data_IF_674843398766
#
_entry.id   IF_674843398766
#
_cell.length_a   1.000
_cell.length_b   1.000
_cell.length_c   1.000
_cell.angle_alpha   90.00
_cell.angle_beta   90.00
_cell.angle_gamma   90.00
#
_symmetry.space_group_name_H-M   'P 1'
#
loop_
_entity.id
_entity.type
_entity.pdbx_description
1 polymer ?
#
# COMPACT_ATOMS: atom_id res chain seq x y z
N UNK A 1 50.65 22.53 30.72
CA UNK A 1 50.84 22.09 29.38
C UNK A 1 50.41 20.73 29.14
N UNK A 2 50.43 19.57 30.22
CA UNK A 2 49.88 17.99 30.17
C UNK A 2 48.45 18.11 30.18
N UNK A 3 47.54 18.85 30.87
CA UNK A 3 46.76 19.22 30.83
C UNK A 3 45.60 19.99 29.55
N UNK A 4 46.39 20.37 28.91
CA UNK A 4 45.75 21.56 27.84
C UNK A 4 45.89 20.12 26.54
N UNK A 5 47.03 19.40 26.37
CA UNK A 5 47.29 18.01 25.85
C UNK A 5 46.33 17.22 25.78
N UNK A 6 45.94 17.00 27.14
CA UNK A 6 44.71 16.08 27.35
C UNK A 6 43.40 16.19 27.30
N UNK A 7 43.13 17.38 27.08
CA UNK A 7 41.46 17.67 26.73
C UNK A 7 41.68 18.09 25.11
N UNK A 8 42.77 18.45 24.79
CA UNK A 8 42.79 18.39 23.34
C UNK A 8 42.75 17.00 22.88
N UNK A 9 42.94 16.21 23.25
CA UNK A 9 43.02 14.66 23.05
C UNK A 9 41.90 14.02 23.11
N UNK A 10 41.07 14.32 24.46
CA UNK A 10 39.68 14.10 24.52
C UNK A 10 38.68 14.44 23.56
N UNK A 11 38.63 16.37 23.38
CA UNK A 11 37.85 16.93 22.61
C UNK A 11 38.02 16.37 21.25
N UNK A 12 39.13 15.98 20.66
CA UNK A 12 39.24 15.22 19.30
C UNK A 12 38.78 13.80 19.37
N UNK A 13 38.85 12.78 20.49
CA UNK A 13 38.30 11.23 20.45
C UNK A 13 36.80 11.73 20.31
N UNK A 14 36.33 12.96 21.42
CA UNK A 14 34.76 12.78 21.26
C UNK A 14 34.24 13.64 19.58
N UNK A 15 35.03 14.15 19.19
CA UNK A 15 34.47 14.43 17.49
C UNK A 15 34.35 13.51 16.88
N UNK A 16 35.60 12.43 16.62
CA UNK A 16 35.51 11.36 15.76
C UNK A 16 34.50 10.73 16.14
N UNK A 17 33.91 9.65 17.47
CA UNK A 17 32.81 9.58 18.03
C UNK A 17 31.64 10.31 17.53
N UNK A 18 31.22 11.53 17.25
CA UNK A 18 30.33 12.07 16.98
C UNK A 18 30.35 12.60 15.29
N UNK A 19 31.13 11.93 14.64
CA UNK A 19 30.92 11.99 13.19
C UNK A 19 30.88 11.22 12.48
N UNK A 20 30.53 9.96 13.15
CA UNK A 20 30.24 8.55 13.07
C UNK A 20 28.43 8.44 12.56
N UNK A 21 28.30 9.33 12.88
CA UNK A 21 26.13 9.01 12.49
C UNK A 21 25.70 8.93 11.29
N UNK A 22 24.79 8.20 10.69
CA UNK A 22 23.66 8.32 10.01
C UNK A 22 23.00 9.81 10.19
N UNK A 23 22.39 10.06 9.10
CA UNK A 23 21.93 11.49 8.93
C UNK A 23 21.58 11.97 8.00
N UNK A 24 20.34 12.20 7.66
CA UNK A 24 19.71 13.28 6.19
C UNK A 24 19.73 11.72 5.46
N UNK A 25 20.76 12.04 3.65
CA UNK A 25 20.64 11.75 3.19
C UNK A 25 22.27 10.73 3.11
N UNK A 26 23.03 10.71 4.30
CA UNK A 26 23.77 9.51 4.59
C UNK A 26 23.61 8.39 5.29
N UNK A 27 23.59 7.32 5.20
CA UNK A 27 23.05 5.94 5.77
C UNK A 27 24.04 5.54 6.65
N UNK A 28 25.20 6.04 6.71
CA UNK A 28 26.04 6.02 7.67
C UNK A 28 27.33 5.06 7.05
N UNK A 29 28.32 4.53 8.21
CA UNK A 29 29.70 3.63 7.45
C UNK A 29 29.01 2.50 7.96
N UNK A 30 28.92 1.33 6.98
CA UNK A 30 28.99 -0.15 7.10
C UNK A 30 30.02 -0.73 7.54
N UNK A 31 30.43 -1.53 8.59
CA UNK A 31 31.81 -2.22 9.06
C UNK A 31 31.23 -3.38 8.70
N UNK A 32 31.94 -3.91 7.88
CA UNK A 32 31.90 -5.28 7.24
C UNK A 32 29.99 -5.80 6.48
N UNK A 33 30.08 -5.29 5.69
CA UNK A 33 28.60 -5.27 5.09
C UNK A 33 28.59 -6.79 4.02
N UNK A 34 29.66 -7.53 4.05
CA UNK A 34 29.39 -8.70 3.28
C UNK A 34 28.00 -9.20 3.79
N UNK A 35 27.38 -9.51 2.53
CA UNK A 35 25.61 -10.14 2.49
C UNK A 35 24.89 -9.05 3.13
N UNK A 36 25.13 -7.91 3.46
CA UNK A 36 23.91 -6.76 3.89
C UNK A 36 22.81 -6.62 2.85
N UNK A 37 23.42 -6.55 1.36
CA UNK A 37 22.47 -6.30 0.47
C UNK A 37 22.55 -7.74 -0.37
N UNK A 38 21.52 -8.37 -0.77
CA UNK A 38 21.02 -9.32 -1.08
C UNK A 38 21.29 -9.82 -2.64
N UNK A 39 22.09 -10.52 -2.81
CA UNK A 39 22.77 -10.80 -4.69
C UNK A 39 21.32 -11.37 -5.15
N UNK A 40 20.26 -12.19 -4.24
CA UNK A 40 19.10 -12.38 -4.94
C UNK A 40 18.15 -10.82 -5.69
N UNK A 41 17.24 -11.47 -6.12
CA UNK A 41 16.39 -10.36 -6.71
C UNK A 41 15.21 -10.24 -5.91
N UNK A 42 15.58 -9.35 -4.77
CA UNK A 42 14.33 -8.61 -4.23
C UNK A 42 13.79 -7.69 -4.99
N UNK A 43 12.40 -7.93 -4.51
CA UNK A 43 11.49 -7.47 -5.44
C UNK A 43 11.18 -5.23 -5.45
N UNK A 44 11.18 -5.38 -4.09
CA UNK A 44 11.06 -3.77 -4.44
C UNK A 44 12.41 -3.19 -4.33
N UNK A 45 13.32 -3.52 -4.22
CA UNK A 45 15.11 -3.04 -4.28
C UNK A 45 15.79 -2.77 -5.57
N UNK A 46 16.40 -1.77 -6.01
CA UNK A 46 16.96 -1.88 -7.39
C UNK A 46 18.25 -0.74 -6.98
N UNK A 47 19.32 -2.01 -6.97
CA UNK A 47 20.76 -1.21 -7.35
C UNK A 47 20.98 -1.52 -8.74
N UNK A 48 21.53 -0.40 -9.81
CA UNK A 48 21.47 -0.14 -10.54
C UNK A 48 22.99 -0.06 -11.06
N UNK A 49 24.06 0.41 -10.09
CA UNK A 49 25.77 1.01 -10.23
C UNK A 49 25.80 -0.83 -10.49
N UNK A 50 26.52 -1.32 -11.27
CA UNK A 50 27.00 -2.77 -11.29
C UNK A 50 28.42 -2.87 -10.79
N UNK A 51 29.45 -1.49 -9.96
CA UNK A 51 29.85 -1.45 -9.17
C UNK A 51 29.88 -1.55 -7.76
N UNK A 52 28.51 -1.66 -7.33
CA UNK A 52 28.09 -1.47 -6.02
C UNK A 52 28.76 -1.90 -5.24
N UNK A 53 29.37 -1.76 -4.06
CA UNK A 53 30.08 -3.33 -3.25
C UNK A 53 31.22 -4.02 -4.16
N UNK A 54 32.01 -3.35 -5.16
CA UNK A 54 32.95 -3.70 -6.03
C UNK A 54 34.34 -4.30 -4.45
N UNK A 55 34.38 -3.31 -3.76
CA UNK A 55 35.23 -3.59 -3.01
C UNK A 55 35.28 -4.56 -1.70
N UNK A 56 34.47 -4.93 -1.72
CA UNK A 56 33.85 -6.61 -0.14
C UNK A 56 33.41 -7.14 -1.47
N UNK A 57 33.42 -7.23 -2.95
CA UNK A 57 32.88 -8.18 -3.87
C UNK A 57 33.55 -9.79 -3.88
N UNK A 58 33.01 -10.82 -2.94
CA UNK A 58 33.57 -12.04 -3.39
C UNK A 58 33.41 -12.97 -4.48
N UNK A 59 32.57 -11.79 -5.32
CA UNK A 59 31.90 -12.50 -7.17
C UNK A 59 33.08 -12.27 -7.80
N UNK A 60 33.41 -13.76 -8.15
CA UNK A 60 34.40 -14.01 -9.55
C UNK A 60 33.72 -13.46 -11.16
N UNK A 61 32.33 -12.62 -10.70
CA UNK A 61 31.76 -12.69 -12.19
C UNK A 61 31.97 -10.95 -12.74
N UNK A 62 32.85 -10.02 -11.97
CA UNK A 62 33.12 -8.79 -12.40
C UNK A 62 32.14 -7.48 -11.93
N UNK A 63 30.91 -8.10 -11.08
CA UNK A 63 29.70 -6.93 -10.67
C UNK A 63 30.06 -6.82 -9.00
N UNK A 64 29.62 -6.11 -8.70
CA UNK A 64 29.79 -5.50 -7.17
C UNK A 64 28.97 -6.09 -6.90
N UNK A 65 29.53 -6.57 -5.23
CA UNK A 65 28.20 -7.56 -4.31
C UNK A 65 26.94 -7.16 -4.55
N UNK A 66 26.47 -5.55 -4.10
CA UNK A 66 25.50 -5.15 -4.21
C UNK A 66 24.12 -4.93 -5.11
N UNK A 67 24.76 -4.87 -6.31
CA UNK A 67 24.62 -4.97 -7.12
C UNK A 67 23.08 -6.28 -7.39
N UNK A 68 22.22 -5.57 -7.56
CA UNK A 68 20.72 -6.53 -7.41
C UNK A 68 19.76 -6.44 -8.30
N UNK A 69 19.66 -5.79 -9.27
CA UNK A 69 19.06 -5.35 -10.48
C UNK A 69 18.99 -6.43 -11.36
N UNK A 70 17.47 -6.27 -12.21
CA UNK A 70 17.21 -7.49 -13.25
C UNK A 70 17.71 -5.84 -14.45
N UNK A 71 19.29 -6.62 -15.66
CA UNK A 71 19.20 -5.33 -16.45
C UNK A 71 18.47 -5.96 -18.02
N UNK A 72 17.65 -7.26 -17.66
CA UNK A 72 16.88 -7.53 -18.87
C UNK A 72 15.50 -7.12 -18.99
N UNK A 73 14.90 -6.69 -17.52
CA UNK A 73 14.18 -6.14 -17.46
C UNK A 73 13.92 -4.50 -17.49
N UNK A 74 12.57 -4.31 -17.82
CA UNK A 74 12.31 -3.02 -18.50
C UNK A 74 12.59 -2.03 -17.48
N UNK A 75 13.13 -0.94 -17.46
CA UNK A 75 13.44 0.43 -16.04
C UNK A 75 14.45 -0.49 -15.09
N UNK A 76 15.19 -1.72 -15.43
CA UNK A 76 15.98 -2.48 -14.62
C UNK A 76 15.35 -3.25 -13.39
N UNK A 77 14.03 -3.26 -13.32
CA UNK A 77 12.97 -3.99 -12.45
C UNK A 77 13.39 -5.36 -11.90
N UNK A 78 13.14 -5.83 -10.79
CA UNK A 78 13.11 -7.17 -10.76
C UNK A 78 11.82 -7.74 -10.63
N UNK A 79 10.37 -7.19 -10.44
CA UNK A 79 8.94 -7.09 -10.61
C UNK A 79 8.88 -7.30 -12.35
N UNK A 80 8.25 -8.26 -12.43
CA UNK A 80 7.37 -8.23 -13.71
C UNK A 80 5.99 -8.61 -14.16
N UNK A 81 5.01 -7.93 -14.49
CA UNK A 81 3.76 -8.28 -15.47
C UNK A 81 3.55 -9.91 -15.12
N UNK A 82 2.70 -10.34 -14.64
CA UNK A 82 2.29 -11.90 -14.68
C UNK A 82 1.90 -11.70 -16.42
N UNK A 83 2.43 -12.91 -16.77
CA UNK A 83 1.86 -13.55 -18.01
C UNK A 83 0.26 -13.45 -18.69
N UNK A 84 -0.40 -12.31 -19.47
CA UNK A 84 -1.68 -12.33 -19.70
C UNK A 84 -2.60 -13.24 -19.63
N UNK A 85 -3.87 -13.39 -19.29
CA UNK A 85 -4.95 -14.83 -18.59
C UNK A 85 -4.27 -15.51 -18.18
N UNK A 86 -3.21 -15.46 -17.20
CA UNK A 86 -2.70 -16.59 -15.82
C UNK A 86 -3.76 -16.22 -15.18
N UNK A 87 -4.29 -17.57 -14.00
CA UNK A 87 -4.84 -16.95 -13.17
C UNK A 87 -4.16 -17.96 -11.83
N UNK A 88 -4.13 -17.20 -11.05
CA UNK A 88 -3.54 -17.86 -9.55
C UNK A 88 -4.22 -19.14 -9.38
N UNK A 89 -3.85 -19.66 -8.30
CA UNK A 89 -4.57 -20.82 -7.13
C UNK A 89 -5.17 -19.80 -6.25
N UNK A 90 -6.30 -19.88 -5.16
CA UNK A 90 -6.05 -19.92 -3.98
C UNK A 90 -6.88 -20.37 -3.49
N UNK A 91 -6.85 -20.64 -2.01
CA UNK A 91 -7.50 -21.22 -0.98
C UNK A 91 -8.92 -21.44 -1.21
N UNK A 92 -9.63 -20.66 -1.67
CA UNK A 92 -11.24 -20.53 -1.93
C UNK A 92 -11.50 -21.07 -3.32
N UNK A 93 -10.96 -21.44 -4.38
CA UNK A 93 -10.72 -21.85 -5.66
C UNK A 93 -11.74 -20.63 -6.14
N UNK A 94 -11.81 -19.60 -5.75
CA UNK A 94 -12.10 -18.74 -6.71
C UNK A 94 -11.71 -18.64 -8.28
N UNK A 95 -12.47 -18.41 -9.08
CA UNK A 95 -12.08 -17.64 -10.61
C UNK A 95 -11.93 -15.89 -10.51
N UNK A 96 -10.99 -15.27 -11.26
CA UNK A 96 -11.22 -14.45 -11.10
C UNK A 96 -12.52 -13.52 -11.42
N UNK A 97 -12.33 -12.32 -11.11
CA UNK A 97 -13.64 -11.78 -11.44
C UNK A 97 -13.86 -10.84 -12.51
N UNK A 98 -14.86 -11.68 -13.28
CA UNK A 98 -14.95 -11.38 -14.92
C UNK A 98 -16.10 -10.29 -15.20
N UNK A 99 -16.91 -10.20 -14.43
CA UNK A 99 -17.99 -9.02 -14.26
C UNK A 99 -17.29 -7.81 -15.11
N UNK A 100 -17.73 -7.28 -16.17
CA UNK A 100 -16.77 -5.85 -16.47
C UNK A 100 -17.65 -4.67 -16.30
N UNK A 101 -16.63 -3.46 -16.00
CA UNK A 101 -17.00 -2.83 -15.56
C UNK A 101 -18.47 -1.69 -15.87
N UNK A 102 -18.83 -2.24 -16.91
CA UNK A 102 -20.26 -1.64 -17.25
C UNK A 102 -21.57 -2.45 -16.93
N UNK A 103 -21.33 -3.69 -16.34
CA UNK A 103 -22.18 -4.76 -15.97
C UNK A 103 -22.77 -4.46 -14.66
N UNK A 104 -22.61 -3.53 -14.46
CA UNK A 104 -23.53 -2.73 -12.90
C UNK A 104 -24.62 -3.50 -12.23
N UNK A 105 -25.89 -3.61 -13.42
CA UNK A 105 -27.25 -4.83 -12.98
C UNK A 105 -26.38 -5.63 -12.76
N UNK A 106 -25.79 -6.89 -13.89
CA UNK A 106 -25.77 -7.97 -13.68
C UNK A 106 -25.09 -8.07 -12.30
N UNK A 107 -23.90 -7.21 -11.54
CA UNK A 107 -23.30 -7.74 -10.89
C UNK A 107 -23.80 -7.48 -9.35
N UNK A 108 -24.94 -6.50 -9.42
CA UNK A 108 -26.14 -6.18 -8.32
C UNK A 108 -26.72 -7.22 -7.90
N UNK A 109 -27.04 -8.47 -9.15
CA UNK A 109 -27.46 -9.80 -8.43
C UNK A 109 -26.56 -10.78 -8.23
N UNK A 110 -25.53 -10.60 -7.96
CA UNK A 110 -24.01 -11.44 -7.52
C UNK A 110 -24.47 -11.45 -6.24
N UNK A 111 -24.40 -12.45 -5.16
CA UNK A 111 -24.58 -13.17 -3.61
C UNK A 111 -23.48 -12.70 -3.49
N UNK A 112 -22.22 -12.31 -1.74
CA UNK A 112 -21.43 -12.89 -1.27
C UNK A 112 -21.13 -13.91 -0.97
N UNK A 113 -20.09 -15.02 -1.80
CA UNK A 113 -19.90 -16.50 -0.73
C UNK A 113 -19.38 -16.10 0.58
N UNK A 114 -19.83 -15.26 1.02
CA UNK A 114 -18.75 -15.24 2.35
C UNK A 114 -19.95 -15.49 3.61
N UNK A 115 -20.13 -16.15 4.90
CA UNK A 115 -20.63 -15.44 5.91
C UNK A 115 -20.74 -14.37 6.36
N UNK A 116 -21.97 -14.09 7.16
CA UNK A 116 -21.93 -12.76 7.91
C UNK A 116 -21.65 -13.23 9.36
N UNK A 117 -20.68 -13.87 9.59
CA UNK A 117 -20.28 -13.79 10.86
C UNK A 117 -19.67 -12.63 11.61
N UNK A 118 -19.65 -12.62 12.75
CA UNK A 118 -18.91 -11.41 13.87
C UNK A 118 -17.56 -11.02 13.41
N UNK A 119 -16.84 -12.10 13.05
CA UNK A 119 -15.50 -11.77 12.97
C UNK A 119 -14.96 -11.38 11.65
N UNK A 120 -15.97 -11.80 10.36
CA UNK A 120 -15.94 -11.25 8.75
C UNK A 120 -16.58 -10.00 8.68
N UNK A 121 -17.20 -9.56 9.89
CA UNK A 121 -18.03 -8.00 9.80
C UNK A 121 -16.70 -7.23 10.50
N UNK A 122 -16.20 -7.35 11.47
CA UNK A 122 -14.94 -6.83 12.93
C UNK A 122 -14.08 -6.52 11.57
N UNK A 123 -13.31 -7.46 10.87
CA UNK A 123 -12.49 -7.64 9.43
C UNK A 123 -12.80 -6.85 8.37
N UNK A 124 -14.09 -6.69 8.23
CA UNK A 124 -14.57 -5.61 6.94
C UNK A 124 -14.49 -4.10 7.50
N UNK A 125 -14.83 -4.07 8.98
CA UNK A 125 -14.58 -2.94 9.73
C UNK A 125 -13.42 -2.04 9.54
N UNK A 126 -12.08 -3.28 9.80
CA UNK A 126 -10.85 -2.96 10.02
C UNK A 126 -10.53 -2.44 7.89
N UNK A 127 -10.71 -3.53 7.39
CA UNK A 127 -10.70 -2.61 5.71
C UNK A 127 -11.25 -1.46 5.70
N UNK A 128 -12.43 -1.33 5.88
CA UNK A 128 -13.49 -0.12 5.76
C UNK A 128 -12.46 1.18 6.54
N UNK A 129 -12.04 1.07 6.87
CA UNK A 129 -11.17 2.15 8.01
C UNK A 129 -9.57 2.75 7.66
N UNK A 130 -9.51 1.67 6.85
CA UNK A 130 -7.98 1.85 5.44
C UNK A 130 -8.27 2.59 4.24
N UNK A 131 -9.29 1.74 4.31
CA UNK A 131 -9.76 2.22 2.27
C UNK A 131 -10.67 3.15 2.21
N UNK A 132 -11.89 3.28 3.18
CA UNK A 132 -12.91 3.75 2.95
C UNK A 132 -13.17 5.26 3.52
N UNK A 133 -12.94 5.12 4.69
CA UNK A 133 -12.97 6.41 5.91
C UNK A 133 -12.22 7.59 5.35
N UNK A 134 -11.25 7.96 4.78
CA UNK A 134 -11.04 8.94 4.66
C UNK A 134 -11.71 9.70 3.75
N UNK A 135 -12.30 8.82 2.41
CA UNK A 135 -13.43 10.02 1.96
C UNK A 135 -15.10 9.52 2.11
N UNK A 136 -14.93 8.36 2.47
CA UNK A 136 -16.78 7.99 3.09
C UNK A 136 -16.96 8.33 4.58
N UNK A 137 -16.12 8.59 5.43
CA UNK A 137 -15.93 8.61 7.04
C UNK A 137 -16.03 7.12 7.46
N UNK A 138 -16.27 8.02 8.72
CA UNK A 138 -16.16 6.48 9.76
C UNK A 138 -17.35 5.76 9.96
N UNK A 139 -18.75 6.82 9.43
CA UNK A 139 -20.38 6.50 9.55
C UNK A 139 -20.96 5.90 8.05
N UNK A 140 -19.90 6.20 7.07
CA UNK A 140 -20.42 6.39 6.13
C UNK A 140 -20.64 7.46 5.71
N UNK A 141 -20.94 8.16 5.84
CA UNK A 141 -21.79 9.70 5.62
C UNK A 141 -21.40 10.80 4.79
N UNK A 142 -20.50 10.02 3.88
CA UNK A 142 -19.52 11.15 2.93
C UNK A 142 -18.72 12.12 3.57
N UNK A 143 -18.43 12.54 4.54
CA UNK A 143 -17.75 13.51 5.61
C UNK A 143 -16.13 13.10 5.62
N UNK A 144 -15.41 11.90 4.69
CA UNK A 144 -14.44 12.18 5.56
C UNK A 144 -13.20 13.18 5.05
N UNK A 145 -12.27 13.35 5.28
CA UNK A 145 -11.37 14.40 5.22
C UNK A 145 -10.96 14.77 4.19
N UNK A 146 -10.95 13.52 2.82
CA UNK A 146 -10.96 13.72 1.70
C UNK A 146 -12.01 14.57 1.05
N UNK A 147 -13.07 14.43 1.42
CA UNK A 147 -14.42 14.78 1.01
C UNK A 147 -14.44 16.37 1.52
N UNK A 148 -14.67 16.59 2.72
CA UNK A 148 -14.50 17.70 3.26
C UNK A 148 -13.25 18.73 3.42
N UNK A 149 -12.07 18.14 3.17
CA UNK A 149 -10.81 18.84 3.46
C UNK A 149 -10.61 19.22 4.68
N UNK A 150 -9.26 20.25 4.66
CA UNK A 150 -8.69 20.92 5.23
C UNK A 150 -9.05 21.83 5.05
N UNK A 151 -8.91 22.70 6.42
CA UNK A 151 -9.65 24.62 6.23
C UNK A 151 -7.72 25.28 5.29
N UNK A 152 -8.25 25.73 4.33
CA UNK A 152 -7.16 26.57 3.93
C UNK A 152 -8.13 27.88 3.84
N UNK A 153 -6.96 29.07 4.37
CA UNK A 153 -7.72 30.56 4.20
C UNK A 153 -9.34 30.44 5.10
N UNK A 154 -9.45 29.52 5.61
CA UNK A 154 -10.96 29.83 6.25
C UNK A 154 -11.45 29.28 6.25
N UNK A 155 -11.51 28.21 4.74
CA UNK A 155 -12.36 27.97 3.72
C UNK A 155 -12.15 26.19 4.28
N UNK A 156 -13.64 25.46 4.20
CA UNK A 156 -13.18 23.82 3.70
C UNK A 156 -12.99 23.88 2.59
N UNK A 157 -11.78 23.44 1.84
CA UNK A 157 -11.75 22.87 0.64
C UNK A 157 -11.50 21.08 0.36
N UNK A 158 -12.23 20.64 0.18
CA UNK A 158 -12.60 19.29 -0.07
C UNK A 158 -11.79 19.06 -1.52
N UNK A 159 -10.94 17.98 -1.76
CA UNK A 159 -10.29 17.41 -2.84
C UNK A 159 -11.41 16.65 -3.99
N UNK A 160 -11.91 15.88 -3.21
CA UNK A 160 -13.26 15.28 -3.84
C UNK A 160 -14.98 15.59 -3.45
N UNK A 161 -15.71 16.14 -3.99
CA UNK A 161 -16.92 17.12 -3.75
C UNK A 161 -17.92 15.80 -4.24
N UNK A 162 -18.96 15.79 -3.93
CA UNK A 162 -20.00 14.58 -3.85
C UNK A 162 -19.65 13.38 -3.56
N UNK A 163 -18.70 12.93 -2.69
CA UNK A 163 -18.72 11.70 -2.17
C UNK A 163 -19.98 10.87 -1.50
N UNK A 164 -20.48 9.60 -1.77
CA UNK A 164 -22.05 9.49 -1.64
C UNK A 164 -21.75 9.41 -0.07
N UNK A 165 -22.99 9.50 0.57
CA UNK A 165 -23.46 9.34 1.81
C UNK A 165 -23.68 7.58 1.59
N UNK A 166 -23.44 6.78 2.30
CA UNK A 166 -23.63 5.31 2.29
C UNK A 166 -25.06 4.90 3.23
N UNK A 167 -25.25 5.89 3.97
CA UNK A 167 -26.75 6.16 4.47
C UNK A 167 -27.92 6.93 3.97
N UNK A 168 -27.23 7.55 2.95
CA UNK A 168 -28.38 8.05 2.07
C UNK A 168 -29.61 7.19 1.25
N UNK A 169 -30.79 7.58 1.19
CA UNK A 169 -31.62 7.24 0.62
C UNK A 169 -31.55 6.25 -0.56
N UNK A 170 -30.67 7.26 -1.42
CA UNK A 170 -30.13 6.53 -2.63
C UNK A 170 -29.56 5.57 -2.62
N UNK A 171 -28.55 4.82 -1.35
CA UNK A 171 -27.52 4.28 -1.19
C UNK A 171 -27.90 2.94 -0.44
N UNK A 172 -29.02 3.29 0.37
CA UNK A 172 -29.57 2.19 1.42
C UNK A 172 -30.03 0.79 0.45
N UNK A 173 -30.37 0.42 -0.15
CA UNK A 173 -30.78 -0.40 -0.75
C UNK A 173 -29.96 -1.41 -1.72
N UNK A 174 -28.53 -0.52 -1.64
CA UNK A 174 -27.40 -1.34 -2.62
C UNK A 174 -27.18 -2.73 -2.73
N UNK A 175 -26.99 -3.85 -3.25
CA UNK A 175 -26.68 -4.95 -2.57
C UNK A 175 -25.19 -5.40 -2.80
N UNK A 176 -24.63 -6.04 -2.04
CA UNK A 176 -23.64 -6.66 -1.38
C UNK A 176 -22.27 -6.75 -2.94
N UNK A 177 -23.21 -6.96 -3.74
CA UNK A 177 -22.38 -7.33 -5.21
C UNK A 177 -22.62 -6.15 -6.15
N UNK A 178 -23.52 -5.18 -5.83
CA UNK A 178 -23.41 -3.49 -6.30
C UNK A 178 -22.04 -2.83 -5.53
N UNK A 179 -21.75 -3.23 -4.25
CA UNK A 179 -20.79 -2.42 -3.40
C UNK A 179 -19.41 -3.28 -3.89
N UNK A 180 -19.45 -4.23 -3.68
CA UNK A 180 -18.31 -5.22 -4.54
C UNK A 180 -17.54 -4.97 -6.05
N UNK A 181 -18.99 -4.37 -7.14
CA UNK A 181 -18.45 -4.34 -8.08
C UNK A 181 -17.87 -2.57 -8.32
N UNK A 182 -18.43 -1.84 -7.16
CA UNK A 182 -18.11 -0.40 -7.66
C UNK A 182 -16.59 -0.16 -6.37
N UNK A 183 -16.21 -1.29 -5.89
CA UNK A 183 -14.76 -1.26 -5.68
C UNK A 183 -13.83 -1.98 -6.27
N UNK A 184 -14.09 -2.84 -6.98
CA UNK A 184 -13.37 -3.54 -7.83
C UNK A 184 -13.12 -1.91 -9.16
N UNK A 185 -13.95 -1.54 -9.90
CA UNK A 185 -13.69 -1.31 -11.09
C UNK A 185 -13.81 0.38 -10.63
N UNK A 186 -14.49 1.10 -9.49
CA UNK A 186 -14.35 2.13 -9.46
C UNK A 186 -16.27 3.08 -9.75
N UNK A 187 -16.39 4.05 -9.69
CA UNK A 187 -17.70 4.89 -10.08
C UNK A 187 -17.59 6.58 -10.02
N UNK A 188 -17.98 7.24 -11.15
CA UNK A 188 -17.76 8.37 -11.05
C UNK A 188 -16.06 8.88 -10.57
N UNK A 189 -15.92 9.50 -9.66
CA UNK A 189 -14.66 10.31 -9.17
C UNK A 189 -13.97 8.73 -8.37
N UNK A 190 -14.18 8.09 -7.60
CA UNK A 190 -14.20 7.10 -7.00
C UNK A 190 -13.41 6.09 -7.80
N UNK A 191 -11.78 6.09 -7.61
CA UNK A 191 -10.69 5.26 -8.61
C UNK A 191 -11.16 3.49 -8.05
N UNK A 192 -11.31 2.43 -8.90
CA UNK A 192 -10.59 1.14 -8.95
C UNK A 192 -9.65 0.95 -7.77
N UNK A 193 -10.59 0.18 -6.69
CA UNK A 193 -9.47 -0.89 -5.64
C UNK A 193 -9.26 -1.91 -5.55
N UNK A 194 -10.12 -2.17 -6.92
CA UNK A 194 -9.55 -3.94 -7.29
C UNK A 194 -8.35 -4.36 -7.07
N UNK A 195 -6.95 -3.64 -7.47
CA UNK A 195 -5.34 -3.80 -7.53
C UNK A 195 -4.54 -3.68 -6.11
N UNK A 196 -5.67 -2.98 -5.07
CA UNK A 196 -4.83 -3.34 -4.06
C UNK A 196 -6.01 -4.22 -2.78
N UNK A 197 -6.99 -4.24 -3.03
CA UNK A 197 -7.72 -4.87 -2.14
C UNK A 197 -8.12 -6.27 -2.81
N UNK A 198 -8.09 -7.53 -2.43
CA UNK A 198 -7.75 -8.49 -2.61
C UNK A 198 -9.67 -8.96 -2.89
N UNK A 199 -10.76 -9.72 -3.55
CA UNK A 199 -11.94 -10.43 -3.73
C UNK A 199 -12.58 -10.56 -2.08
N UNK A 200 -11.76 -11.23 -1.65
CA UNK A 200 -12.49 -11.54 -0.58
C UNK A 200 -12.56 -10.78 0.40
N UNK A 201 -11.67 -9.91 0.68
CA UNK A 201 -11.58 -8.31 1.48
C UNK A 201 -12.36 -7.38 1.50
N UNK A 202 -13.02 -7.44 -0.60
CA UNK A 202 -13.77 -6.59 -1.05
C UNK A 202 -15.38 -6.91 -0.74
N UNK A 203 -15.80 -8.34 -0.61
CA UNK A 203 -16.50 -8.97 0.05
C UNK A 203 -17.02 -8.75 1.62
N UNK A 204 -15.74 -8.85 2.49
CA UNK A 204 -15.34 -8.42 3.88
C UNK A 204 -16.70 -6.79 4.35
N UNK A 205 -15.25 -5.65 3.53
CA UNK A 205 -15.97 -4.66 3.15
C UNK A 205 -17.41 -4.43 2.20
N UNK A 206 -17.93 -5.09 2.05
CA UNK A 206 -19.11 -4.57 1.26
C UNK A 206 -20.54 -5.48 2.40
N UNK A 207 -20.31 -6.59 3.36
CA UNK A 207 -21.26 -6.54 3.97
C UNK A 207 -21.01 -5.68 5.56
N UNK A 208 -19.66 -5.38 5.81
CA UNK A 208 -19.49 -3.89 7.06
C UNK A 208 -20.52 -2.90 6.31
N UNK A 209 -20.52 -2.02 4.97
CA UNK A 209 -21.25 -1.35 4.38
C UNK A 209 -22.60 -1.42 4.84
N UNK A 210 -23.43 -2.34 4.87
CA UNK A 210 -24.25 -2.54 4.96
C UNK A 210 -24.85 -3.16 6.44
N UNK A 211 -23.70 -3.17 7.22
CA UNK A 211 -24.36 -2.89 8.51
C UNK A 211 -24.25 -1.61 8.87
N UNK A 212 -23.33 -0.68 8.57
CA UNK A 212 -23.74 1.03 8.34
C UNK A 212 -24.81 1.51 8.29
N UNK A 213 -25.64 0.90 6.82
CA UNK A 213 -26.66 1.16 6.29
C UNK A 213 -27.90 0.90 6.96
N UNK A 214 -27.97 0.09 7.88
CA UNK A 214 -28.73 -0.81 8.89
C UNK A 214 -28.79 0.14 9.85
N UNK A 215 -27.66 0.83 10.59
CA UNK A 215 -28.07 1.51 11.86
C UNK A 215 -28.56 2.95 11.41
N UNK A 216 -29.37 3.31 12.00
CA UNK A 216 -30.10 4.14 12.15
C UNK A 216 -30.03 5.23 13.92
#
# INVERSE_FOLDING_TARGET
MQLLKTVLIAMAGTALLAGCSAGGDYPGLEYAPNMYHSVAYEPLTQITDESAGMWVSSLNNGRGEYFNSNKYNPYMMNMRPPAPNTVKRNKNGWLPYRIGKDSLDYASTIKSPLDSTAAIIADGKALYAVYCNHCHGPKGEGDGKVATGVKVDGVDKGMVAGVANLQGNAYLNMTEGHIFHVITWGRNLMQPHGSQISPEDRWKIAKYVKVLQKKK
#
